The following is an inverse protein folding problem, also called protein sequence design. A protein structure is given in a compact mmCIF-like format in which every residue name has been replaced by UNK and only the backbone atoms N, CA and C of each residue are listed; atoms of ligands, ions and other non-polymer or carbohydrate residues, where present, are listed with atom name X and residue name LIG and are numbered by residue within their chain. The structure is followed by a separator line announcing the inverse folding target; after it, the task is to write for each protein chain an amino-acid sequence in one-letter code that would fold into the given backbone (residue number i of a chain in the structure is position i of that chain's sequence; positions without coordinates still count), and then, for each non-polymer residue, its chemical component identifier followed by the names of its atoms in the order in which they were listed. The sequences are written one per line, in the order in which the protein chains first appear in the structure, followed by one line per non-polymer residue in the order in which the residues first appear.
data_IF_800019605458
#
_entry.id   IF_800019605458
#
_cell.length_a   1.000
_cell.length_b   1.000
_cell.length_c   1.000
_cell.angle_alpha   90.00
_cell.angle_beta   90.00
_cell.angle_gamma   90.00
#
_symmetry.space_group_name_H-M   'P 1'
#
loop_
_entity.id
_entity.type
_entity.pdbx_description
1 polymer ?
#
# COMPACT_ATOMS: atom_id res chain seq x y z
N UNK A 1 -44.44 -28.94 -25.53
CA UNK A 1 -43.08 -29.02 -25.86
C UNK A 1 -42.39 -28.99 -24.31
N UNK A 2 -42.59 -29.66 -23.15
CA UNK A 2 -42.14 -29.82 -22.16
C UNK A 2 -40.24 -29.73 -21.77
N UNK A 3 -40.03 -28.66 -21.66
CA UNK A 3 -38.70 -28.70 -21.15
C UNK A 3 -38.26 -29.53 -19.95
N UNK A 4 -37.74 -30.40 -19.71
CA UNK A 4 -37.32 -31.52 -19.05
C UNK A 4 -36.94 -30.38 -17.65
N UNK A 5 -38.37 -30.48 -16.25
CA UNK A 5 -37.58 -29.66 -15.45
C UNK A 5 -36.19 -29.87 -14.66
N UNK A 6 -35.76 -31.18 -14.73
CA UNK A 6 -34.53 -32.11 -14.00
C UNK A 6 -33.28 -31.36 -15.05
N UNK A 7 -33.75 -30.78 -16.07
CA UNK A 7 -32.37 -30.31 -17.17
C UNK A 7 -32.09 -29.00 -16.29
N UNK A 8 -33.17 -28.12 -16.30
CA UNK A 8 -33.06 -26.67 -16.30
C UNK A 8 -32.38 -26.68 -14.54
N UNK A 9 -32.82 -27.70 -13.33
CA UNK A 9 -32.67 -27.49 -11.72
C UNK A 9 -31.17 -28.23 -12.12
N UNK A 10 -30.48 -28.95 -13.14
CA UNK A 10 -29.16 -29.48 -12.90
C UNK A 10 -28.23 -27.77 -13.44
N UNK A 11 -28.58 -27.11 -14.34
CA UNK A 11 -27.74 -26.27 -14.72
C UNK A 11 -28.05 -25.07 -13.81
N UNK A 12 -29.15 -24.68 -12.79
CA UNK A 12 -29.16 -24.14 -11.71
C UNK A 12 -28.02 -24.32 -10.77
N UNK A 13 -28.17 -25.15 -10.62
CA UNK A 13 -27.56 -26.28 -9.10
C UNK A 13 -25.90 -25.51 -9.77
N UNK A 14 -25.30 -26.29 -10.81
CA UNK A 14 -24.43 -26.01 -11.86
C UNK A 14 -23.53 -24.73 -11.25
N UNK A 15 -24.71 -23.40 -11.87
CA UNK A 15 -24.31 -22.14 -12.28
C UNK A 15 -24.02 -21.64 -10.94
N UNK A 16 -24.88 -22.27 -9.62
CA UNK A 16 -24.88 -21.73 -8.73
C UNK A 16 -23.29 -22.23 -8.06
N UNK A 17 -22.94 -23.38 -7.77
CA UNK A 17 -21.60 -23.61 -8.01
C UNK A 17 -20.20 -23.43 -7.99
N UNK A 18 -20.56 -22.10 -9.05
CA UNK A 18 -19.14 -21.00 -9.71
C UNK A 18 -19.32 -20.15 -9.22
N UNK A 19 -18.94 -19.99 -7.58
CA UNK A 19 -18.32 -18.58 -7.22
C UNK A 19 -18.39 -18.78 -5.89
N UNK A 20 -17.24 -20.03 -5.35
CA UNK A 20 -16.45 -18.89 -3.64
C UNK A 20 -15.65 -18.16 -4.69
N UNK A 21 -14.93 -16.92 -4.81
CA UNK A 21 -14.40 -16.30 -4.77
C UNK A 21 -13.18 -16.61 -3.43
N UNK A 22 -12.77 -17.19 -3.78
CA UNK A 22 -11.40 -16.85 -2.91
C UNK A 22 -11.03 -15.51 -2.43
N UNK A 23 -11.32 -14.67 -1.14
CA UNK A 23 -11.68 -13.63 -0.77
C UNK A 23 -9.87 -13.54 -0.17
N UNK A 24 -9.11 -12.98 -1.52
CA UNK A 24 -7.68 -12.92 -0.65
C UNK A 24 -7.48 -11.12 0.02
N UNK A 25 -7.01 -11.65 1.21
CA UNK A 25 -6.43 -10.13 2.12
C UNK A 25 -5.28 -10.52 2.39
N UNK A 26 -4.95 -8.68 3.06
CA UNK A 26 -3.81 -8.38 3.27
C UNK A 26 -3.66 -8.93 4.74
N UNK A 27 -2.24 -9.97 5.28
CA UNK A 27 -2.51 -10.24 6.75
C UNK A 27 -2.88 -9.05 7.77
N UNK A 28 -2.61 -7.79 7.56
CA UNK A 28 -2.65 -6.60 8.25
C UNK A 28 -3.87 -6.05 8.96
N UNK A 29 -4.69 -6.96 7.53
CA UNK A 29 -6.47 -6.91 8.16
C UNK A 29 -6.54 -7.98 8.63
N UNK A 30 -6.19 -9.29 8.75
CA UNK A 30 -6.96 -10.33 9.34
C UNK A 30 -7.44 -9.99 10.09
N UNK A 31 -7.78 -9.07 11.29
CA UNK A 31 -8.61 -8.29 12.34
C UNK A 31 -10.02 -8.46 11.49
N UNK A 32 -10.30 -7.91 10.59
CA UNK A 32 -11.64 -7.56 9.66
C UNK A 32 -11.40 -8.06 8.38
N UNK A 33 -10.59 -9.93 8.40
CA UNK A 33 -10.84 -10.50 7.12
C UNK A 33 -12.33 -11.26 7.32
N UNK A 34 -12.92 -11.82 6.36
CA UNK A 34 -14.22 -12.83 6.60
C UNK A 34 -13.86 -14.17 7.18
N UNK A 35 -14.34 -15.16 7.84
CA UNK A 35 -13.93 -16.43 7.89
C UNK A 35 -13.64 -16.89 6.64
N UNK A 36 -12.46 -17.42 6.60
CA UNK A 36 -12.09 -18.81 5.42
C UNK A 36 -11.20 -17.66 4.49
N UNK A 37 -10.64 -16.52 4.58
CA UNK A 37 -10.31 -15.21 4.10
C UNK A 37 -9.06 -16.35 3.63
N UNK A 38 -8.48 -16.43 2.32
CA UNK A 38 -7.00 -16.22 2.30
C UNK A 38 -5.97 -15.09 2.40
N UNK A 39 -5.11 -15.24 3.54
CA UNK A 39 -4.41 -14.35 4.00
C UNK A 39 -2.97 -14.24 3.70
N UNK A 40 -2.73 -13.00 2.59
CA UNK A 40 -1.49 -13.07 2.10
C UNK A 40 -0.66 -12.01 2.23
N UNK A 41 0.46 -12.04 1.93
CA UNK A 41 1.36 -10.61 2.45
C UNK A 41 1.41 -10.08 0.92
N UNK A 42 0.87 -8.36 0.83
CA UNK A 42 0.51 -7.68 -0.08
C UNK A 42 1.32 -6.80 -0.14
N UNK A 43 1.68 -5.45 -0.79
CA UNK A 43 2.57 -4.82 -1.55
C UNK A 43 3.10 -3.67 0.05
N UNK A 44 4.37 -3.74 -0.18
CA UNK A 44 5.13 -2.39 0.58
C UNK A 44 5.59 -1.32 -0.13
N UNK A 45 4.87 -0.32 -0.48
CA UNK A 45 5.12 1.14 -1.29
C UNK A 45 5.89 1.61 -0.10
N UNK A 46 7.17 2.26 -0.95
CA UNK A 46 8.34 3.12 -0.18
C UNK A 46 8.12 4.25 -1.29
N UNK A 47 8.11 5.74 -0.63
CA UNK A 47 7.74 6.84 -1.49
C UNK A 47 9.18 7.81 -0.72
N UNK A 48 9.89 8.19 -1.54
CA UNK A 48 11.15 8.64 -1.14
C UNK A 48 11.11 10.11 -1.21
N UNK A 49 11.76 11.12 -0.30
CA UNK A 49 11.92 12.65 -0.56
C UNK A 49 12.59 12.89 -1.89
N UNK A 50 13.41 11.81 -2.35
CA UNK A 50 14.41 11.97 -3.82
C UNK A 50 14.80 11.18 -3.78
N UNK A 51 15.27 10.87 -5.25
CA UNK A 51 16.08 9.30 -5.97
C UNK A 51 17.14 9.53 -5.27
N UNK A 52 18.43 10.70 -4.34
CA UNK A 52 19.16 10.02 -3.99
C UNK A 52 19.36 9.33 -2.53
N UNK A 53 17.99 8.99 -2.13
CA UNK A 53 18.01 8.29 -1.36
C UNK A 53 17.93 6.87 -1.33
N UNK A 54 17.30 6.34 -2.25
CA UNK A 54 17.39 4.69 -2.85
C UNK A 54 18.48 4.38 -2.91
N UNK A 55 19.72 5.00 -2.86
CA UNK A 55 21.64 4.27 -2.48
C UNK A 55 21.59 4.43 -1.25
N UNK A 56 20.89 4.90 -0.32
CA UNK A 56 20.99 4.90 1.25
C UNK A 56 20.21 3.61 1.80
N UNK A 57 18.71 3.41 1.25
CA UNK A 57 17.85 2.14 1.37
C UNK A 57 18.28 1.29 0.87
N UNK A 58 18.76 1.14 -0.19
CA UNK A 58 19.23 -0.46 -0.59
C UNK A 58 20.74 -0.79 -1.10
N UNK A 59 21.28 0.30 -0.12
CA UNK A 59 22.83 -0.13 0.38
C UNK A 59 23.32 -1.27 -0.54
N UNK A 60 23.62 -0.92 -2.29
CA UNK A 60 23.88 -1.62 -2.77
C UNK A 60 25.60 -2.12 -3.13
N UNK A 61 26.17 -1.48 -2.45
CA UNK A 61 27.82 -1.41 -2.43
C UNK A 61 28.16 -1.84 -0.95
N UNK A 62 27.32 -1.81 0.14
CA UNK A 62 27.51 -2.25 1.84
C UNK A 62 28.18 -0.81 2.58
N UNK A 63 28.21 0.55 1.58
CA UNK A 63 28.83 1.36 2.08
C UNK A 63 28.08 2.44 2.11
N UNK A 64 27.68 3.75 3.27
CA UNK A 64 28.44 3.15 4.69
C UNK A 64 27.74 2.03 5.54
N UNK A 65 28.39 1.47 6.12
CA UNK A 65 28.15 0.20 7.43
C UNK A 65 26.90 0.48 7.78
N UNK A 66 25.88 1.79 7.30
CA UNK A 66 24.39 1.85 8.36
C UNK A 66 23.49 0.81 7.85
N UNK A 67 23.59 -0.41 7.79
CA UNK A 67 22.02 -1.23 7.68
C UNK A 67 22.50 -1.67 6.25
N UNK A 68 21.67 -2.62 6.10
CA UNK A 68 21.53 -3.31 4.67
C UNK A 68 20.22 -3.07 3.89
N UNK A 69 20.17 -3.84 3.19
CA UNK A 69 19.52 -3.76 1.65
C UNK A 69 17.94 -3.62 2.47
N UNK A 70 16.76 -2.60 2.95
CA UNK A 70 16.00 -2.87 3.12
C UNK A 70 14.60 -3.32 2.88
N UNK A 71 14.93 -3.43 1.12
CA UNK A 71 14.00 -3.75 0.18
C UNK A 71 13.76 -5.36 -0.03
N UNK A 72 15.43 -5.83 0.19
CA UNK A 72 15.46 -7.23 0.23
C UNK A 72 15.38 -7.70 1.14
N UNK A 73 15.39 -7.11 2.49
CA UNK A 73 14.84 -7.92 4.27
C UNK A 73 13.59 -7.93 4.14
N UNK A 74 12.67 -7.11 3.12
CA UNK A 74 11.03 -6.43 2.92
C UNK A 74 10.66 -8.18 2.51
N UNK A 75 11.46 -7.89 1.12
CA UNK A 75 10.81 -9.36 0.10
C UNK A 75 11.21 -10.63 0.76
N UNK A 76 12.11 -10.66 1.49
CA UNK A 76 12.22 -12.19 2.31
C UNK A 76 10.96 -12.36 3.58
N UNK A 77 10.70 -11.13 3.55
CA UNK A 77 9.39 -11.65 4.75
C UNK A 77 7.97 -11.65 3.27
N UNK A 78 8.23 -11.47 2.13
CA UNK A 78 7.75 -12.18 1.60
C UNK A 78 6.27 -10.96 0.97
N UNK A 79 6.69 -9.67 1.16
CA UNK A 79 5.90 -8.53 0.84
C UNK A 79 6.80 -8.44 -0.71
N UNK A 80 5.34 -7.70 -1.67
CA UNK A 80 6.13 -7.19 -2.90
C UNK A 80 6.50 -5.58 -2.47
N UNK A 81 7.41 -5.49 -2.36
CA UNK A 81 7.93 -3.93 -2.27
C UNK A 81 8.29 -3.35 -3.64
N UNK A 82 7.89 -2.01 -3.84
CA UNK A 82 7.80 -0.92 -4.83
C UNK A 82 8.42 0.23 -4.11
N UNK A 83 9.77 1.25 -4.72
CA UNK A 83 10.10 2.32 -4.70
C UNK A 83 9.62 3.53 -6.05
N UNK A 84 9.28 4.34 -5.25
CA UNK A 84 9.16 5.76 -6.18
C UNK A 84 9.32 6.45 -4.88
N UNK A 85 9.87 7.56 -6.30
CA UNK A 85 10.36 8.95 -5.35
C UNK A 85 9.55 9.96 -6.17
N UNK A 86 9.61 10.84 -5.56
CA UNK A 86 8.80 12.37 -5.61
C UNK A 86 9.07 13.25 -6.59
N UNK A 87 10.81 13.12 -6.84
CA UNK A 87 11.69 14.12 -8.06
C UNK A 87 11.24 13.43 -9.32
N UNK A 88 11.25 11.72 -9.30
CA UNK A 88 10.95 11.02 -10.44
C UNK A 88 9.42 10.97 -10.97
N UNK A 89 8.51 10.58 -9.76
CA UNK A 89 6.95 11.23 -10.31
C UNK A 89 6.35 12.40 -10.30
N UNK A 90 7.23 13.58 -10.22
CA UNK A 90 6.71 15.06 -10.03
C UNK A 90 5.62 14.93 -8.97
N UNK A 91 5.82 14.60 -8.17
CA UNK A 91 4.66 14.96 -7.10
C UNK A 91 5.10 15.98 -5.58
N UNK A 92 4.98 17.17 -6.13
CA UNK A 92 5.39 18.14 -5.52
C UNK A 92 4.96 18.83 -4.30
N UNK A 93 3.03 18.53 -3.91
CA UNK A 93 2.31 18.71 -2.93
C UNK A 93 1.77 17.34 -2.10
N UNK A 94 1.34 18.17 -0.83
CA UNK A 94 0.55 16.37 -0.05
C UNK A 94 -0.85 16.28 -0.61
N UNK A 95 -1.16 16.92 -1.40
CA UNK A 95 -2.24 16.25 -2.01
C UNK A 95 -1.55 15.61 -3.55
N UNK A 96 -0.68 16.00 -4.15
CA UNK A 96 -0.31 15.06 -5.17
C UNK A 96 0.29 13.87 -4.58
N UNK A 97 0.76 13.43 -3.74
CA UNK A 97 1.23 12.50 -2.94
C UNK A 97 -0.36 11.70 -2.38
N UNK A 98 -1.19 12.76 -2.08
CA UNK A 98 -2.31 11.77 -1.48
C UNK A 98 -3.12 11.30 -2.64
N UNK A 99 -3.33 12.19 -3.87
CA UNK A 99 -3.96 11.47 -4.96
C UNK A 99 -3.28 10.24 -5.55
N UNK A 100 -1.82 10.39 -5.75
CA UNK A 100 -1.14 9.10 -5.96
C UNK A 100 -1.45 8.26 -5.06
N UNK A 101 -1.46 7.83 -3.98
CA UNK A 101 -1.57 6.69 -3.06
C UNK A 101 -3.41 6.36 -3.25
N UNK A 102 -4.54 7.40 -3.27
CA UNK A 102 -5.46 6.91 -4.13
C UNK A 102 -5.55 5.58 -5.26
N UNK A 103 -4.74 6.56 -6.55
CA UNK A 103 -4.97 5.74 -7.76
C UNK A 103 -4.15 4.23 -7.25
N UNK A 104 -2.86 4.47 -6.32
CA UNK A 104 -2.45 3.23 -6.48
C UNK A 104 -3.03 2.52 -5.80
N UNK A 105 -3.41 2.70 -4.22
CA UNK A 105 -4.55 1.47 -3.90
C UNK A 105 -6.11 0.88 -4.07
N UNK A 106 -6.55 2.11 -5.80
CA UNK A 106 -7.37 1.68 -6.08
C UNK A 106 -7.20 0.07 -7.33
N UNK A 107 -5.48 0.39 -7.74
CA UNK A 107 -4.95 -0.50 -8.89
C UNK A 107 -3.83 -1.45 -7.87
N UNK A 108 -4.21 -1.36 -6.53
CA UNK A 108 -2.76 -2.47 -5.72
C UNK A 108 -3.81 -2.50 -4.81
N UNK A 109 -4.89 -3.84 -4.44
CA UNK A 109 -6.10 -4.18 -3.75
C UNK A 109 -5.51 -4.73 -2.33
N UNK A 110 -3.85 -5.12 -2.33
CA UNK A 110 -3.26 -5.69 -1.74
C UNK A 110 -2.46 -5.02 -1.21
N UNK A 111 -2.14 -3.98 -1.39
CA UNK A 111 -1.53 -2.56 -0.99
C UNK A 111 -1.80 -2.54 0.70
N UNK A 112 -0.27 -2.99 1.47
CA UNK A 112 0.03 -3.36 3.04
C UNK A 112 -0.14 -2.10 3.89
N UNK A 113 1.65 -1.79 3.66
CA UNK A 113 1.75 -0.50 3.89
C UNK A 113 2.63 0.39 3.16
N UNK A 114 2.31 1.67 3.57
CA UNK A 114 3.25 3.20 3.22
C UNK A 114 4.37 3.03 3.52
N UNK A 115 5.55 3.62 3.38
CA UNK A 115 6.63 4.06 4.09
C UNK A 115 7.47 5.33 3.43
N UNK A 116 6.83 6.76 4.08
CA UNK A 116 7.60 7.64 3.78
C UNK A 116 9.14 8.10 3.86
N UNK A 117 9.72 8.41 3.31
CA UNK A 117 11.30 8.33 3.63
C UNK A 117 11.93 9.84 3.41
N UNK A 118 11.99 10.54 4.59
CA UNK A 118 12.57 11.83 4.29
C UNK A 118 11.79 12.21 5.55
N UNK A 119 11.70 14.42 5.58
CA UNK A 119 11.69 14.83 6.63
C UNK A 119 10.42 15.68 6.66
N UNK A 120 10.16 16.55 7.24
CA UNK A 120 8.50 17.66 7.07
C UNK A 120 9.61 18.62 6.39
N UNK A 121 10.52 19.31 6.56
CA UNK A 121 11.45 20.03 5.64
C UNK A 121 13.02 19.63 5.23
N UNK A 122 13.72 20.91 4.87
CA UNK A 122 15.11 20.82 4.28
C UNK A 122 14.98 19.83 2.59
N UNK A 123 16.28 19.61 2.71
CA UNK A 123 16.70 19.05 1.24
C UNK A 123 15.85 17.70 0.55
N UNK A 124 15.29 17.36 1.65
CA UNK A 124 14.69 15.54 1.51
C UNK A 124 13.05 15.84 2.16
N UNK A 125 12.74 16.93 2.01
CA UNK A 125 11.28 17.41 2.15
C UNK A 125 10.24 16.29 1.93
N UNK A 126 9.68 15.79 2.69
CA UNK A 126 8.08 15.07 1.81
C UNK A 126 7.09 16.12 2.18
N UNK A 127 6.10 16.63 1.53
CA UNK A 127 5.08 17.53 2.18
C UNK A 127 4.25 16.62 2.90
N UNK A 128 3.74 17.77 3.68
CA UNK A 128 2.79 17.06 4.79
C UNK A 128 1.45 18.01 4.92
N UNK A 129 0.55 17.53 5.65
CA UNK A 129 -0.84 18.00 6.04
C UNK A 129 -0.92 18.62 7.79
N UNK A 130 -1.00 19.50 7.82
CA UNK A 130 -1.34 20.48 9.32
C UNK A 130 -2.45 19.91 9.57
N UNK A 131 -2.46 20.06 10.91
CA UNK A 131 -3.93 19.88 11.71
C UNK A 131 -3.55 20.98 12.77
N UNK A 132 -4.41 21.85 13.70
CA UNK A 132 -4.60 22.80 14.49
C UNK A 132 -4.69 21.65 16.18
N UNK A 133 -3.08 22.09 16.88
CA UNK A 133 -2.73 21.41 17.78
C UNK A 133 -3.60 21.34 18.90
N UNK A 134 -3.91 20.15 20.00
CA UNK A 134 -4.89 19.80 21.06
C UNK A 134 -4.60 20.81 22.33
N UNK A 135 -3.04 21.01 22.49
CA UNK A 135 -2.92 21.38 23.47
C UNK A 135 -2.00 22.68 23.68
N UNK A 136 -1.71 23.29 22.49
CA UNK A 136 -0.76 24.25 22.32
C UNK A 136 -1.43 25.62 20.93
N UNK A 137 -1.12 26.74 20.64
CA UNK A 137 -1.06 27.73 19.84
C UNK A 137 -0.57 27.94 18.55
N UNK A 138 -0.80 26.56 18.00
CA UNK A 138 0.25 26.05 16.91
C UNK A 138 -0.71 25.05 16.05
N UNK A 139 0.44 24.66 14.72
CA UNK A 139 -0.09 23.87 13.62
C UNK A 139 1.03 22.36 13.73
N UNK A 140 0.18 20.99 14.35
CA UNK A 140 0.75 19.79 14.16
C UNK A 140 0.89 19.33 13.36
N UNK A 141 1.94 18.69 12.59
CA UNK A 141 2.13 17.56 11.16
C UNK A 141 1.63 16.68 11.18
N UNK A 142 0.29 16.32 10.27
CA UNK A 142 0.22 14.71 10.20
C UNK A 142 0.07 14.12 8.71
N UNK A 143 0.43 12.43 8.55
CA UNK A 143 0.21 12.36 7.39
C UNK A 143 -0.98 11.28 7.51
N UNK A 144 -1.70 11.49 8.36
CA UNK A 144 -3.18 10.62 8.21
C UNK A 144 -3.84 11.15 7.30
N UNK A 145 -4.06 12.01 6.56
CA UNK A 145 -5.09 12.06 5.52
C UNK A 145 -4.29 11.52 4.15
N UNK A 146 -2.95 10.73 3.83
CA UNK A 146 -2.30 10.06 3.55
C UNK A 146 -3.33 9.07 3.18
N UNK A 147 -3.84 7.96 3.65
CA UNK A 147 -4.74 7.12 4.32
C UNK A 147 -5.92 6.68 4.16
N UNK A 148 -6.36 7.96 4.16
CA UNK A 148 -8.39 8.12 3.63
C UNK A 148 -8.49 9.08 2.66
N UNK A 149 -8.91 7.98 1.42
CA UNK A 149 -9.98 7.97 1.12
C UNK A 149 -11.13 7.23 1.07
#
# INVERSE_FOLDING_TARGET
MTVNLKIISSFLVLASLVTAVDTVVPISRKSFAPEGANLVRGDYLIILANSQLRDVLTNPDGIPVYGDNFTIFKQTQGFDVEIITLDEENLETSTDIRSYLEAYHASHPLLEYVLLVGDVNGDYTIPTFFIASINEDEEDVTDYPYTFF
#
